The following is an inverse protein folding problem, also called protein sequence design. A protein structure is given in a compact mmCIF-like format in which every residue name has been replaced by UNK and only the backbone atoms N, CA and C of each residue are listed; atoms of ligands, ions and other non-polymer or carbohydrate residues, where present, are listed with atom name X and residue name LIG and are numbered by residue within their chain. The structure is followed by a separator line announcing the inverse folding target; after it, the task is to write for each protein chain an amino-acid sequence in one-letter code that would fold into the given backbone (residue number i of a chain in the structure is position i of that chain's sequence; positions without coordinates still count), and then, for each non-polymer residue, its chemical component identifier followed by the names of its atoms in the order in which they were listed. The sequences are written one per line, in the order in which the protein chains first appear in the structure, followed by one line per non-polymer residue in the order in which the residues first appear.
data_IF_408217219498
#
_entry.id   IF_408217219498
#
_cell.length_a   1.000
_cell.length_b   1.000
_cell.length_c   1.000
_cell.angle_alpha   90.00
_cell.angle_beta   90.00
_cell.angle_gamma   90.00
#
_symmetry.space_group_name_H-M   'P 1'
#
loop_
_entity.id
_entity.type
_entity.pdbx_description
1 polymer ?
#
# COMPACT_ATOMS: atom_id res chain seq x y z
N UNK A 1 -0.57 4.96 -9.11
CA UNK A 1 -1.84 3.77 -8.70
C UNK A 1 -0.76 2.88 -8.85
N UNK A 2 -1.46 1.85 -7.65
CA UNK A 2 -1.19 0.69 -7.14
C UNK A 2 -2.36 -0.35 -7.50
N UNK A 3 -1.89 -2.14 -7.50
CA UNK A 3 -2.71 -3.19 -7.48
C UNK A 3 -2.10 -4.47 -6.53
N UNK A 4 -2.85 -5.04 -6.07
CA UNK A 4 -2.45 -5.58 -4.89
C UNK A 4 -3.70 -6.81 -5.51
N UNK A 5 -3.04 -8.54 -5.08
CA UNK A 5 -4.19 -9.83 -4.88
C UNK A 5 -3.94 -9.59 -2.93
N UNK A 6 -5.34 -9.87 -2.65
CA UNK A 6 -5.80 -10.68 -1.49
C UNK A 6 -5.67 -12.28 -1.25
N UNK A 7 -5.52 -13.20 -2.79
CA UNK A 7 -5.64 -14.57 -2.38
C UNK A 7 -6.94 -14.73 -3.15
N UNK A 8 -7.92 -13.92 -3.10
CA UNK A 8 -9.09 -14.21 -3.71
C UNK A 8 -9.48 -13.24 -4.70
N UNK A 9 -9.63 -11.73 -4.17
CA UNK A 9 -9.84 -10.60 -5.33
C UNK A 9 -8.43 -9.45 -5.80
N UNK A 10 -8.75 -9.15 -6.06
CA UNK A 10 -7.95 -7.37 -7.02
C UNK A 10 -8.04 -6.38 -6.33
N UNK A 11 -7.40 -5.78 -5.45
CA UNK A 11 -7.33 -4.24 -5.08
C UNK A 11 -6.51 -3.26 -5.28
N UNK A 12 -7.18 -2.35 -5.92
CA UNK A 12 -6.15 -1.39 -6.53
C UNK A 12 -6.58 0.02 -6.36
N UNK A 13 -5.76 0.95 -6.42
CA UNK A 13 -5.64 2.81 -5.61
C UNK A 13 -5.80 3.58 -7.08
N UNK A 14 -6.67 4.73 -7.37
CA UNK A 14 -6.30 6.04 -8.22
C UNK A 14 -5.61 6.75 -7.44
N UNK A 15 -4.61 7.39 -8.06
CA UNK A 15 -3.89 8.70 -7.01
C UNK A 15 -4.57 9.92 -7.82
N UNK A 16 -4.88 9.86 -9.31
CA UNK A 16 -5.53 11.25 -9.63
C UNK A 16 -7.02 11.01 -9.52
N UNK A 17 -7.78 10.40 -8.38
CA UNK A 17 -9.11 10.37 -8.03
C UNK A 17 -9.59 11.43 -6.59
N UNK A 18 -10.51 11.23 -6.28
CA UNK A 18 -11.34 11.97 -4.88
C UNK A 18 -10.53 11.21 -3.47
N UNK A 19 -9.70 10.07 -3.85
CA UNK A 19 -9.15 9.40 -2.72
C UNK A 19 -10.39 8.05 -2.87
N UNK A 20 -9.93 7.30 -3.88
CA UNK A 20 -10.22 6.12 -3.80
C UNK A 20 -10.09 5.18 -3.66
N UNK A 21 -10.58 4.08 -2.87
CA UNK A 21 -9.94 2.02 -3.00
C UNK A 21 -11.13 1.71 -3.88
N UNK A 22 -10.68 0.38 -4.85
CA UNK A 22 -11.37 -0.29 -5.68
C UNK A 22 -11.14 -1.77 -5.43
N UNK A 23 -11.92 -2.59 -4.82
CA UNK A 23 -12.25 -3.98 -4.83
C UNK A 23 -12.70 -4.64 -6.19
N UNK A 24 -12.42 -5.39 -6.55
CA UNK A 24 -12.51 -6.39 -8.07
C UNK A 24 -12.45 -8.01 -7.64
N UNK A 25 -13.57 -8.14 -8.69
CA UNK A 25 -12.92 -9.76 -9.00
C UNK A 25 -11.94 -10.03 -9.74
N UNK A 26 -11.95 -11.49 -10.00
CA UNK A 26 -10.53 -11.50 -11.08
C UNK A 26 -10.96 -11.18 -12.55
N UNK A 27 -12.43 -10.97 -13.42
CA UNK A 27 -12.59 -10.40 -13.83
C UNK A 27 -12.53 -8.94 -14.45
N UNK A 28 -11.73 -8.31 -13.44
CA UNK A 28 -11.38 -6.79 -13.77
C UNK A 28 -13.03 -5.91 -12.89
N UNK A 29 -13.88 -6.80 -12.64
CA UNK A 29 -15.19 -6.00 -12.24
C UNK A 29 -15.04 -5.85 -11.11
N UNK A 30 -15.82 -3.71 -10.90
CA UNK A 30 -15.53 -3.44 -9.54
C UNK A 30 -16.80 -4.34 -8.87
N UNK A 31 -16.25 -4.57 -7.40
CA UNK A 31 -17.40 -5.25 -6.35
C UNK A 31 -17.62 -4.07 -5.77
N UNK A 32 -16.56 -3.13 -5.25
CA UNK A 32 -16.30 -2.13 -3.69
C UNK A 32 -15.63 -1.20 -4.30
N UNK A 33 -16.49 0.10 -3.97
CA UNK A 33 -15.49 1.21 -3.76
C UNK A 33 -15.31 2.04 -2.79
N UNK A 34 -14.37 2.07 -2.05
CA UNK A 34 -14.38 2.96 -0.58
C UNK A 34 -13.90 4.52 -1.04
N UNK A 35 -14.78 4.81 -0.54
CA UNK A 35 -14.20 6.82 -0.44
C UNK A 35 -13.01 7.65 0.29
N UNK A 36 -12.35 8.41 0.47
CA UNK A 36 -11.96 8.92 1.64
C UNK A 36 -11.04 8.44 1.64
N UNK A 37 -10.33 7.75 0.98
CA UNK A 37 -8.77 6.81 0.83
C UNK A 37 -8.16 7.82 0.58
N UNK A 38 -6.76 7.26 1.47
CA UNK A 38 -5.95 8.32 1.07
C UNK A 38 -5.02 8.20 -0.48
N UNK A 39 -5.20 8.85 -0.92
CA UNK A 39 -4.52 9.00 -2.82
C UNK A 39 -3.45 8.25 -2.89
N UNK A 40 -3.72 6.94 -3.01
CA UNK A 40 -2.10 6.11 -2.65
C UNK A 40 -1.63 5.84 -3.80
N UNK A 41 -0.29 5.37 -4.04
CA UNK A 41 0.60 5.34 -5.21
C UNK A 41 0.72 3.48 -5.42
N UNK A 42 1.06 3.18 -4.13
CA UNK A 42 1.22 1.79 -4.12
C UNK A 42 0.14 1.10 -2.75
N UNK A 43 -0.02 -0.02 -2.83
CA UNK A 43 -0.74 -0.97 -2.14
C UNK A 43 0.13 -2.43 -1.55
N UNK A 44 -0.34 -2.62 -0.45
CA UNK A 44 0.23 -3.85 -0.34
C UNK A 44 -1.16 -4.49 0.78
N UNK A 45 -0.74 -6.12 0.60
CA UNK A 45 -1.82 -7.25 1.92
C UNK A 45 -1.36 -7.86 2.25
N UNK A 46 -1.61 -7.38 3.95
CA UNK A 46 -0.93 -8.24 4.93
C UNK A 46 -1.29 -9.85 5.37
N UNK A 47 -2.44 -9.85 4.82
CA UNK A 47 -3.44 -11.18 4.91
C UNK A 47 -4.83 -10.86 6.03
N UNK A 48 -4.71 -9.33 6.33
CA UNK A 48 -5.93 -9.14 7.27
C UNK A 48 -6.17 -7.54 6.92
N UNK A 49 -5.23 -6.67 7.20
CA UNK A 49 -5.15 -4.89 6.37
C UNK A 49 -4.05 -4.82 5.20
N UNK A 50 -4.85 -3.95 4.49
CA UNK A 50 -4.10 -3.34 3.69
C UNK A 50 -3.22 -1.77 4.06
N UNK A 51 -2.17 -1.83 2.98
CA UNK A 51 -1.16 -0.93 3.50
C UNK A 51 -0.94 0.22 2.54
N UNK A 52 -1.51 1.34 2.68
CA UNK A 52 -1.57 2.03 1.63
C UNK A 52 -0.15 3.19 1.29
N UNK A 53 0.46 3.62 0.60
CA UNK A 53 1.41 4.65 0.48
C UNK A 53 0.88 5.83 -0.61
N UNK A 54 0.94 6.93 0.23
CA UNK A 54 0.31 8.10 -0.05
C UNK A 54 1.76 8.61 -0.35
N UNK A 55 2.63 9.17 -1.57
CA UNK A 55 3.57 9.76 -1.59
C UNK A 55 3.75 11.45 -0.61
N UNK A 56 2.93 11.93 -1.61
CA UNK A 56 2.80 13.63 -1.11
C UNK A 56 2.24 13.44 0.56
N UNK A 57 1.41 12.50 0.91
CA UNK A 57 1.57 13.28 2.41
C UNK A 57 2.60 12.71 3.43
N UNK A 58 4.05 11.86 2.85
CA UNK A 58 4.91 10.84 3.51
C UNK A 58 4.65 9.88 3.97
N UNK A 59 3.53 9.25 3.72
CA UNK A 59 2.68 8.46 5.03
C UNK A 59 2.52 6.66 4.32
N UNK A 60 2.15 6.35 5.19
CA UNK A 60 1.65 4.55 4.68
C UNK A 60 0.72 4.81 5.41
N UNK A 61 -0.10 4.51 4.99
CA UNK A 61 -1.62 4.26 5.47
C UNK A 61 -1.90 2.50 5.95
N UNK A 62 -2.68 1.93 6.98
CA UNK A 62 -3.39 0.91 7.67
C UNK A 62 -4.68 0.91 7.34
N UNK A 63 -5.41 0.10 6.91
CA UNK A 63 -6.68 -0.02 6.09
C UNK A 63 -7.59 -0.81 6.46
N UNK A 64 -8.64 -0.84 6.84
CA UNK A 64 -9.30 -2.03 7.41
C UNK A 64 -10.15 -2.38 5.84
N UNK A 65 -9.81 -3.60 5.39
CA UNK A 65 -10.57 -4.10 4.29
C UNK A 65 -11.95 -4.11 4.01
N UNK A 66 -12.67 -4.02 5.18
CA UNK A 66 -13.98 -4.68 5.28
C UNK A 66 -14.54 -3.78 5.36
N UNK A 67 -14.21 -2.03 5.91
CA UNK A 67 -15.24 -1.01 5.59
C UNK A 67 -14.63 0.07 4.96
N UNK A 68 -13.44 0.22 4.74
CA UNK A 68 -12.36 1.29 4.33
C UNK A 68 -11.67 2.15 5.67
N UNK A 69 -12.07 1.80 6.91
CA UNK A 69 -11.81 2.80 7.76
C UNK A 69 -10.13 2.87 7.83
N UNK A 70 -9.54 3.83 7.91
CA UNK A 70 -7.81 3.87 8.50
C UNK A 70 -7.78 3.91 9.47
N UNK A 71 -7.09 2.96 9.80
CA UNK A 71 -6.97 2.46 11.49
C UNK A 71 -5.96 3.35 12.24
N UNK A 72 -5.08 3.87 11.47
CA UNK A 72 -3.43 4.57 11.75
C UNK A 72 -2.57 4.70 10.38
N UNK A 73 -1.60 5.24 10.27
CA UNK A 73 -0.51 5.57 9.93
C UNK A 73 0.99 5.42 10.61
N UNK A 74 1.94 5.38 9.48
CA UNK A 74 3.30 5.87 9.92
C UNK A 74 4.28 6.39 8.54
N UNK A 75 5.45 7.20 9.28
CA UNK A 75 5.80 8.03 7.96
C UNK A 75 6.54 6.70 7.12
N UNK A 76 6.71 7.22 6.05
CA UNK A 76 7.38 6.78 4.97
C UNK A 76 9.28 6.37 5.72
N UNK A 77 9.53 5.58 5.23
CA UNK A 77 10.73 5.09 5.58
C UNK A 77 11.90 6.35 4.41
N UNK A 78 11.43 6.42 3.48
CA UNK A 78 12.37 7.21 2.20
C UNK A 78 11.97 8.51 1.88
N UNK A 79 12.33 9.22 1.40
CA UNK A 79 11.80 11.05 0.67
C UNK A 79 10.80 10.65 -0.12
N UNK A 80 10.86 9.75 -0.61
CA UNK A 80 10.15 9.20 -2.28
C UNK A 80 9.35 8.32 -2.09
N UNK A 81 8.48 7.41 -0.95
CA UNK A 81 8.18 5.99 -1.17
C UNK A 81 7.20 6.25 -1.82
N UNK A 82 6.90 5.15 -3.23
CA UNK A 82 5.92 4.98 -4.13
C UNK A 82 5.42 3.91 -3.83
N UNK A 83 6.15 2.52 -3.70
CA UNK A 83 5.58 1.67 -3.84
C UNK A 83 5.91 0.43 -2.66
N UNK A 84 5.23 -0.56 -2.68
CA UNK A 84 5.36 -0.99 -0.99
C UNK A 84 4.61 -3.04 -1.00
N UNK A 85 5.78 -3.61 -0.79
CA UNK A 85 4.75 -4.94 -0.73
C UNK A 85 5.09 -5.64 0.73
N UNK A 86 4.21 -6.64 1.14
CA UNK A 86 4.02 -7.19 2.23
C UNK A 86 4.75 -8.62 2.14
N UNK A 87 5.78 -8.95 2.78
CA UNK A 87 6.57 -10.00 3.06
C UNK A 87 6.83 -10.39 4.00
N UNK A 88 6.41 -12.11 4.59
CA UNK A 88 6.51 -12.50 5.77
C UNK A 88 7.72 -13.63 5.43
N UNK A 89 8.59 -13.50 6.72
CA UNK A 89 9.59 -14.69 6.53
C UNK A 89 9.90 -14.82 7.99
N UNK A 90 11.13 -16.33 8.36
CA UNK A 90 11.10 -16.85 9.46
C UNK A 90 11.27 -15.53 10.62
N UNK A 91 12.26 -14.56 10.07
CA UNK A 91 12.94 -13.82 11.22
C UNK A 91 11.93 -12.82 10.96
N UNK A 92 10.44 -12.60 10.58
CA UNK A 92 9.38 -11.87 11.11
C UNK A 92 8.69 -11.13 10.13
N UNK A 93 7.43 -10.75 10.02
CA UNK A 93 6.96 -9.59 9.08
C UNK A 93 7.38 -8.34 8.86
N UNK A 94 7.02 -8.13 7.36
CA UNK A 94 7.39 -6.49 6.92
C UNK A 94 7.04 -6.07 5.72
N UNK A 95 7.26 -4.46 5.56
CA UNK A 95 6.70 -3.92 4.62
C UNK A 95 7.77 -3.40 3.93
N UNK A 96 8.00 -3.73 2.67
CA UNK A 96 9.28 -3.90 2.08
C UNK A 96 8.43 -2.20 0.99
N UNK A 97 9.26 -0.89 1.11
CA UNK A 97 9.45 0.44 0.44
C UNK A 97 9.98 0.42 -0.64
N UNK A 98 9.43 0.73 -1.70
CA UNK A 98 10.35 1.34 -3.12
C UNK A 98 10.42 2.84 -3.04
N UNK A 99 11.23 3.66 -3.06
CA UNK A 99 11.58 5.47 -3.45
C UNK A 99 11.29 5.02 -5.03
N UNK A 100 10.60 6.07 -5.69
CA UNK A 100 10.20 6.51 -6.92
C UNK A 100 12.13 6.83 -7.43
N UNK A 101 12.50 6.52 -8.51
CA UNK A 101 13.94 6.36 -8.87
C UNK A 101 14.18 7.43 -10.12
N UNK A 102 15.07 8.20 -10.25
CA UNK A 102 15.61 8.33 -11.72
C UNK A 102 16.43 7.32 -12.71
N UNK A 103 16.11 6.55 -13.76
CA UNK A 103 16.32 5.27 -14.09
C UNK A 103 17.90 5.99 -14.42
N UNK A 104 18.31 7.41 -14.91
CA UNK A 104 19.66 7.85 -14.95
C UNK A 104 19.99 7.80 -13.59
N UNK A 105 19.91 7.70 -12.15
CA UNK A 105 20.69 8.00 -11.30
C UNK A 105 20.60 6.31 -10.56
N UNK A 106 21.75 5.60 -10.87
CA UNK A 106 21.35 4.73 -9.78
C UNK A 106 21.80 4.42 -8.53
N UNK A 107 22.49 5.57 -8.05
CA UNK A 107 22.49 5.49 -6.66
C UNK A 107 20.87 5.95 -5.77
N UNK A 108 19.72 6.74 -6.74
CA UNK A 108 18.77 7.28 -6.08
C UNK A 108 17.69 6.44 -5.98
N UNK A 109 18.02 4.79 -6.57
CA UNK A 109 17.17 3.61 -6.14
C UNK A 109 17.49 2.85 -4.65
N UNK A 110 16.39 3.38 -4.04
CA UNK A 110 16.17 3.09 -2.38
C UNK A 110 14.68 2.34 -1.85
N UNK A 111 15.24 0.97 -1.80
CA UNK A 111 14.37 -0.11 -0.97
C UNK A 111 14.84 -0.02 0.60
N UNK A 112 13.71 0.00 1.16
CA UNK A 112 13.37 0.19 2.45
C UNK A 112 12.86 -1.20 3.13
N UNK A 113 12.90 -1.50 4.37
CA UNK A 113 12.28 -2.67 4.97
C UNK A 113 12.08 -2.25 6.34
N UNK A 114 10.53 -2.36 6.67
CA UNK A 114 10.42 -1.93 8.10
C UNK A 114 9.79 -3.66 8.67
N UNK A 115 10.24 -3.64 9.39
CA UNK A 115 9.41 -4.57 10.14
C UNK A 115 8.28 -4.43 10.80
N UNK A 116 7.18 -5.42 11.31
CA UNK A 116 6.51 -4.81 11.45
C UNK A 116 5.91 -5.60 13.19
N UNK A 117 5.98 -4.86 14.12
CA UNK A 117 5.86 -5.75 15.58
C UNK A 117 4.48 -6.08 15.85
N UNK A 118 3.37 -5.63 15.58
CA UNK A 118 2.02 -6.02 15.69
C UNK A 118 0.93 -5.84 14.56
N UNK A 119 0.23 -6.61 14.74
CA UNK A 119 -1.00 -6.19 13.35
C UNK A 119 -2.43 -6.66 14.63
N UNK A 120 -2.14 -5.81 15.41
CA UNK A 120 -3.57 -5.80 16.44
C UNK A 120 -4.51 -5.87 16.06
N UNK A 121 -5.56 -6.91 15.49
CA UNK A 121 -6.82 -7.03 15.48
C UNK A 121 -8.30 -6.53 16.62
#
# INVERSE_FOLDING_TARGET
MGIEFDGENLWFSCEMGEGKLYYADRSGKTLKTFNGMPEAHGIAWDGAFLWLVNNGADKIFKVDPTNGKILGWIRTPGDRTFDCAWVTEESGRYLWCADWTDETDPEMAKIFKMKVLTTNR
#
